data_IF_093214793283
#
_entry.id   IF_093214793283
#
_cell.length_a   1.000
_cell.length_b   1.000
_cell.length_c   1.000
_cell.angle_alpha   90.00
_cell.angle_beta   90.00
_cell.angle_gamma   90.00
#
_symmetry.space_group_name_H-M   'P 1'
#
loop_
_entity.id
_entity.type
_entity.pdbx_description
1 polymer ?
#
# COMPACT_ATOMS: atom_id res chain seq x y z
N UNK A 1 -16.26 27.71 -9.65
CA UNK A 1 -15.87 27.68 -8.00
C UNK A 1 -15.51 26.39 -7.65
N UNK A 2 -13.78 26.53 -7.49
CA UNK A 2 -13.54 24.73 -6.65
C UNK A 2 -14.25 24.91 -5.58
N UNK A 3 -14.75 23.54 -5.66
CA UNK A 3 -15.82 23.44 -3.99
C UNK A 3 -14.61 23.37 -2.66
N UNK A 4 -14.99 24.40 -1.15
CA UNK A 4 -14.32 24.29 -0.30
C UNK A 4 -13.76 22.70 -0.02
N UNK A 5 -14.29 21.54 -0.13
CA UNK A 5 -13.89 20.45 0.22
C UNK A 5 -12.44 19.92 -0.85
N UNK A 6 -12.38 20.37 -1.84
CA UNK A 6 -11.39 19.94 -2.25
C UNK A 6 -10.01 20.81 -2.03
N UNK A 7 -10.30 22.11 -1.58
CA UNK A 7 -9.44 22.74 -1.15
C UNK A 7 -8.46 22.19 0.01
N UNK A 8 -9.53 21.85 0.97
CA UNK A 8 -9.59 21.56 2.12
C UNK A 8 -8.67 20.20 2.41
N UNK A 9 -9.32 19.22 1.35
CA UNK A 9 -8.54 17.56 1.25
C UNK A 9 -6.97 17.56 0.75
N UNK A 10 -7.09 18.75 -0.09
CA UNK A 10 -5.45 19.18 -0.70
C UNK A 10 -5.10 19.62 0.60
N UNK A 11 -4.85 20.42 1.49
CA UNK A 11 -4.50 20.82 2.33
C UNK A 11 -3.94 19.87 3.45
N UNK A 12 -5.04 19.42 3.92
CA UNK A 12 -4.85 18.34 4.53
C UNK A 12 -4.11 17.01 3.77
N UNK A 13 -4.00 16.88 2.85
CA UNK A 13 -3.07 15.66 2.09
C UNK A 13 -1.75 16.19 2.31
N UNK A 14 -1.56 17.64 1.69
CA UNK A 14 0.05 17.94 1.93
C UNK A 14 0.67 18.79 3.08
N UNK A 15 1.80 18.72 3.07
CA UNK A 15 2.77 19.05 3.86
C UNK A 15 2.26 21.03 3.80
N UNK A 16 2.20 21.62 4.87
CA UNK A 16 1.41 23.04 4.67
C UNK A 16 2.54 23.85 5.37
N UNK A 17 2.99 24.63 3.96
CA UNK A 17 4.38 25.59 4.38
C UNK A 17 3.86 26.92 5.17
N UNK A 18 5.15 26.41 5.92
CA UNK A 18 4.95 28.04 7.52
C UNK A 18 5.26 29.14 6.60
N UNK A 19 4.03 30.13 6.97
CA UNK A 19 3.98 31.57 6.89
C UNK A 19 5.32 32.14 5.90
N UNK A 20 6.35 31.86 6.15
CA UNK A 20 7.59 32.20 5.57
C UNK A 20 7.79 31.45 3.90
N UNK A 21 7.88 29.98 4.18
CA UNK A 21 7.86 29.24 3.21
C UNK A 21 7.03 30.22 2.05
N UNK A 22 5.89 30.34 2.71
CA UNK A 22 4.50 30.80 1.83
C UNK A 22 4.92 31.87 0.89
N UNK A 23 5.29 33.38 1.42
CA UNK A 23 5.97 34.31 1.26
C UNK A 23 6.77 34.10 0.17
N UNK A 24 7.80 33.21 0.46
CA UNK A 24 9.20 32.51 -0.50
C UNK A 24 8.91 31.75 -1.28
N UNK A 25 7.42 31.06 -1.13
CA UNK A 25 6.68 30.13 -2.26
C UNK A 25 7.17 30.11 -3.82
N UNK A 26 7.39 30.97 -4.32
CA UNK A 26 8.17 31.24 -5.86
C UNK A 26 7.01 30.50 -6.63
N UNK A 27 7.85 29.94 -7.74
CA UNK A 27 6.61 29.54 -8.94
C UNK A 27 6.97 27.39 -8.26
N UNK A 28 5.69 27.32 -8.57
CA UNK A 28 5.37 25.93 -8.03
C UNK A 28 6.36 25.06 -8.97
N UNK A 29 6.54 24.08 -8.35
CA UNK A 29 7.19 22.68 -9.25
C UNK A 29 6.57 21.88 -9.89
N UNK A 30 5.42 21.73 -9.71
CA UNK A 30 3.72 21.51 -10.61
C UNK A 30 2.74 21.76 -9.79
N UNK A 31 2.15 21.96 -10.66
CA UNK A 31 0.67 22.72 -10.47
C UNK A 31 -0.40 21.42 -11.03
N UNK A 32 -1.66 21.88 -10.11
CA UNK A 32 -2.78 20.81 -10.28
C UNK A 32 -3.91 21.52 -10.75
N UNK A 33 -4.70 21.60 -11.18
CA UNK A 33 -5.71 22.39 -12.15
C UNK A 33 -7.00 21.02 -11.99
N UNK A 34 -7.63 21.23 -10.90
CA UNK A 34 -8.78 20.45 -10.02
C UNK A 34 -10.22 21.20 -10.77
N UNK A 35 -10.35 20.98 -11.69
CA UNK A 35 -12.27 20.93 -12.50
C UNK A 35 -12.86 19.67 -12.84
N UNK A 36 -12.90 19.28 -11.28
CA UNK A 36 -13.75 17.92 -11.58
C UNK A 36 -14.90 18.34 -11.43
N UNK A 37 -15.93 19.03 -11.24
CA UNK A 37 -16.99 19.35 -11.00
C UNK A 37 -17.35 19.52 -12.79
N UNK A 38 -16.08 19.92 -13.78
CA UNK A 38 -16.39 20.49 -15.39
C UNK A 38 -16.53 18.69 -15.70
N UNK A 39 -16.79 18.52 -16.93
CA UNK A 39 -16.96 16.99 -17.51
C UNK A 39 -15.93 17.37 -18.27
N UNK A 40 -15.19 16.27 -18.50
CA UNK A 40 -14.66 16.05 -19.72
C UNK A 40 -14.99 15.97 -21.23
N UNK A 41 -14.74 16.12 -22.33
CA UNK A 41 -14.78 16.11 -23.55
C UNK A 41 -14.29 15.06 -24.06
N UNK A 42 -15.80 14.31 -24.11
CA UNK A 42 -15.25 12.77 -24.77
C UNK A 42 -14.90 12.62 -26.07
N UNK A 43 -15.19 13.35 -26.82
CA UNK A 43 -14.59 13.89 -28.36
C UNK A 43 -13.14 13.97 -28.39
N UNK A 44 -12.39 14.45 -27.26
CA UNK A 44 -11.15 14.67 -27.07
C UNK A 44 -10.46 13.47 -27.66
N UNK A 45 -9.06 13.45 -28.31
CA UNK A 45 -8.42 12.75 -28.74
C UNK A 45 -7.75 11.42 -27.50
N UNK A 46 -8.20 10.40 -27.32
CA UNK A 46 -7.82 9.42 -25.91
C UNK A 46 -8.36 9.37 -25.10
N UNK A 47 -9.51 10.51 -24.89
CA UNK A 47 -10.69 10.80 -23.90
C UNK A 47 -11.70 9.53 -23.96
N UNK A 48 -11.89 8.21 -22.82
CA UNK A 48 -13.32 7.42 -23.46
C UNK A 48 -14.31 7.69 -22.40
N UNK A 49 -14.37 8.52 -21.58
CA UNK A 49 -15.10 8.94 -21.09
C UNK A 49 -15.65 10.53 -20.61
N UNK A 50 -16.56 10.86 -19.76
CA UNK A 50 -16.77 12.12 -19.38
C UNK A 50 -15.99 12.21 -17.97
N UNK A 51 -14.47 11.94 -17.61
CA UNK A 51 -13.66 11.98 -16.80
C UNK A 51 -12.49 11.80 -17.19
N UNK A 52 -11.66 12.30 -16.93
CA UNK A 52 -9.99 12.47 -17.34
C UNK A 52 -9.17 13.13 -16.53
N UNK A 53 -8.01 12.07 -15.68
CA UNK A 53 -6.56 12.87 -15.30
C UNK A 53 -5.78 12.26 -15.72
N UNK A 54 -5.33 13.71 -16.31
CA UNK A 54 -4.19 14.34 -17.47
C UNK A 54 -2.99 14.61 -16.50
N UNK A 55 -1.54 13.86 -17.17
CA UNK A 55 -0.54 14.52 -15.88
C UNK A 55 0.62 14.61 -17.17
N UNK A 56 1.09 16.01 -17.24
CA UNK A 56 1.86 16.35 -18.09
C UNK A 56 3.22 16.69 -17.24
N UNK A 57 4.09 15.58 -17.72
CA UNK A 57 5.52 15.61 -16.94
C UNK A 57 6.47 17.17 -17.54
N UNK A 58 6.16 17.49 -19.19
CA UNK A 58 6.92 18.39 -19.53
C UNK A 58 6.66 19.59 -19.24
N UNK A 59 5.33 19.77 -18.97
CA UNK A 59 4.88 21.49 -18.47
C UNK A 59 4.42 21.73 -16.68
N UNK A 60 4.85 20.29 -16.42
CA UNK A 60 4.60 19.44 -14.83
C UNK A 60 3.32 20.16 -14.59
N UNK A 61 2.28 19.95 -15.06
CA UNK A 61 1.19 20.36 -14.54
C UNK A 61 0.26 18.69 -14.60
N UNK A 62 -0.86 18.91 -13.97
CA UNK A 62 -1.99 17.66 -13.96
C UNK A 62 -3.36 18.66 -14.06
N UNK A 63 -4.30 17.63 -14.60
CA UNK A 63 -5.45 18.42 -14.88
C UNK A 63 -6.78 17.52 -14.82
N UNK A 64 -7.18 17.76 -13.54
CA UNK A 64 -8.91 16.43 -13.46
C UNK A 64 -9.94 17.67 -14.24
N UNK A 65 -10.62 16.45 -14.57
CA UNK A 65 -12.41 16.75 -14.73
C UNK A 65 -12.79 15.81 -14.47
N UNK A 66 -14.24 16.05 -14.62
CA UNK A 66 -15.55 14.84 -13.95
C UNK A 66 -15.34 13.89 -13.03
N UNK A 67 -14.78 14.61 -12.46
CA UNK A 67 -14.32 13.74 -11.41
C UNK A 67 -14.51 14.33 -10.05
N UNK A 68 -15.31 14.43 -9.06
CA UNK A 68 -14.84 15.02 -7.45
C UNK A 68 -14.21 14.24 -6.19
N UNK A 69 -13.73 13.44 -6.82
CA UNK A 69 -13.06 12.02 -5.52
C UNK A 69 -11.70 12.69 -5.20
N UNK A 70 -11.57 12.85 -4.44
CA UNK A 70 -10.57 13.81 -3.48
C UNK A 70 -9.13 13.27 -3.91
N UNK A 71 -9.10 11.65 -3.69
CA UNK A 71 -8.09 10.63 -3.76
C UNK A 71 -7.06 11.04 -5.12
N UNK A 72 -8.11 11.44 -6.16
CA UNK A 72 -7.58 11.71 -7.38
C UNK A 72 -6.24 12.76 -7.58
N UNK A 73 -6.69 13.62 -6.42
CA UNK A 73 -5.70 15.09 -6.36
C UNK A 73 -4.09 14.57 -5.25
N UNK A 74 -4.60 13.02 -4.86
CA UNK A 74 -4.17 12.79 -3.89
C UNK A 74 -2.76 11.41 -4.58
N UNK A 75 -2.95 10.91 -5.36
CA UNK A 75 -2.55 9.53 -6.28
C UNK A 75 -2.32 10.25 -7.24
N UNK A 76 -2.96 10.67 -8.38
CA UNK A 76 -1.97 12.19 -9.41
C UNK A 76 -0.48 12.81 -9.08
N UNK A 77 -0.53 13.40 -7.72
CA UNK A 77 0.78 13.57 -7.17
C UNK A 77 1.54 12.29 -6.96
N UNK A 78 1.26 11.60 -6.17
CA UNK A 78 2.06 10.19 -5.69
C UNK A 78 2.64 9.60 -7.27
N UNK A 79 2.03 9.31 -7.85
CA UNK A 79 2.46 9.05 -9.63
C UNK A 79 3.41 10.21 -10.26
N UNK A 80 3.13 11.32 -9.63
CA UNK A 80 4.84 12.37 -10.53
C UNK A 80 5.96 12.04 -9.48
N UNK A 81 5.53 11.76 -7.88
CA UNK A 81 6.79 10.75 -7.26
C UNK A 81 7.90 9.97 -7.58
N UNK A 82 6.19 9.08 -8.04
CA UNK A 82 7.39 7.70 -8.74
C UNK A 82 7.97 7.85 -9.53
N UNK A 83 7.51 9.31 -10.50
CA UNK A 83 8.52 9.18 -11.77
C UNK A 83 9.66 10.09 -11.11
N UNK A 84 9.37 11.05 -10.77
CA UNK A 84 10.42 12.30 -9.75
C UNK A 84 11.36 11.35 -9.03
N UNK A 85 11.28 10.92 -8.33
CA UNK A 85 12.17 10.21 -7.05
C UNK A 85 13.29 9.22 -7.58
N UNK A 86 12.84 8.07 -8.17
CA UNK A 86 13.54 7.47 -8.83
C UNK A 86 14.79 7.69 -9.40
N UNK A 87 14.38 9.04 -10.52
CA UNK A 87 15.65 10.17 -11.77
C UNK A 87 16.47 10.96 -10.28
N UNK A 88 16.23 11.08 -8.82
CA UNK A 88 17.39 11.06 -7.98
C UNK A 88 17.63 10.45 -6.96
N UNK A 89 17.70 8.75 -7.64
CA UNK A 89 17.59 7.81 -6.55
C UNK A 89 17.42 7.74 -5.31
N UNK A 90 15.99 8.27 -5.20
CA UNK A 90 15.31 7.90 -3.61
C UNK A 90 14.16 6.99 -4.37
N UNK A 91 14.09 6.03 -3.36
CA UNK A 91 12.90 5.18 -4.04
C UNK A 91 11.48 5.67 -3.23
N UNK A 92 10.88 5.74 -4.04
CA UNK A 92 9.45 6.02 -4.04
C UNK A 92 8.59 4.35 -3.97
N UNK A 93 7.56 4.40 -3.03
CA UNK A 93 6.78 3.10 -1.95
C UNK A 93 5.63 3.61 -1.91
N UNK A 94 4.92 2.65 -1.83
CA UNK A 94 3.41 2.96 -1.93
C UNK A 94 3.55 1.68 -0.82
N UNK A 95 3.46 2.30 1.15
CA UNK A 95 3.76 1.81 2.27
C UNK A 95 3.18 2.71 3.00
N UNK A 96 2.43 1.60 4.06
CA UNK A 96 2.77 2.28 5.24
C UNK A 96 4.15 2.25 6.17
N UNK A 97 3.98 2.98 7.12
CA UNK A 97 5.59 3.44 7.65
C UNK A 97 5.58 3.83 9.59
N UNK A 98 6.19 2.98 10.20
CA UNK A 98 6.10 3.19 11.71
C UNK A 98 8.01 3.26 11.99
N UNK A 99 8.26 3.83 13.03
CA UNK A 99 9.22 3.56 13.58
C UNK A 99 9.23 3.19 15.54
N UNK A 100 10.26 2.26 15.79
CA UNK A 100 10.05 1.92 17.62
C UNK A 100 11.03 2.76 18.10
N UNK A 101 10.66 3.19 18.86
CA UNK A 101 11.16 3.10 20.18
C UNK A 101 12.72 3.67 20.27
N UNK A 102 13.22 2.45 19.92
CA UNK A 102 15.02 2.44 19.60
C UNK A 102 15.21 2.86 18.09
N UNK A 103 14.46 3.75 16.86
CA UNK A 103 14.66 4.58 15.74
C UNK A 103 14.89 3.42 14.80
N UNK A 104 14.24 2.32 14.85
CA UNK A 104 14.16 1.20 14.09
C UNK A 104 12.89 1.38 13.15
N UNK A 105 13.00 1.11 11.65
CA UNK A 105 11.82 1.73 10.89
C UNK A 105 11.20 0.08 10.35
N UNK A 106 10.13 0.04 10.17
CA UNK A 106 9.04 -1.09 9.63
C UNK A 106 8.30 0.11 8.27
N UNK A 107 8.76 -1.03 6.99
CA UNK A 107 7.81 -0.80 5.81
C UNK A 107 6.47 -1.63 5.68
N UNK A 108 5.26 -1.36 5.67
CA UNK A 108 3.94 -2.39 5.55
C UNK A 108 3.60 -2.32 3.65
N UNK A 109 3.89 -2.89 2.81
CA UNK A 109 3.08 -2.81 1.41
C UNK A 109 1.88 -3.59 1.30
N UNK A 110 1.31 -2.93 0.64
CA UNK A 110 -0.28 -3.91 0.93
C UNK A 110 -0.94 -2.49 -0.14
N UNK A 111 -1.71 -3.36 -0.47
CA UNK A 111 -3.23 -3.07 -1.64
C UNK A 111 -4.01 -1.75 -0.58
N UNK A 112 -5.29 -1.26 -0.58
CA UNK A 112 -6.03 -1.12 0.01
C UNK A 112 -6.89 -1.91 0.04
N UNK A 113 -7.01 -2.19 1.65
CA UNK A 113 -7.83 -3.38 2.40
C UNK A 113 -7.14 -4.71 3.09
N UNK A 114 -5.75 -4.46 2.64
CA UNK A 114 -5.07 -5.66 2.99
C UNK A 114 -3.96 -5.17 4.73
N UNK A 115 -4.91 -4.63 5.26
CA UNK A 115 -4.60 -4.09 6.51
C UNK A 115 -3.22 -3.38 6.96
N UNK A 116 -2.47 -2.77 5.84
CA UNK A 116 -1.22 -1.74 5.51
C UNK A 116 -1.56 -0.72 6.70
N UNK A 117 -2.65 0.58 6.85
CA UNK A 117 -3.36 1.23 7.45
C UNK A 117 -3.19 0.73 9.49
N UNK A 118 -3.77 -0.35 9.15
CA UNK A 118 -4.32 -0.74 10.39
C UNK A 118 -2.96 -1.42 11.34
N UNK A 119 -1.78 -2.02 10.79
CA UNK A 119 -0.45 -2.57 11.30
C UNK A 119 0.53 -1.40 11.07
N UNK A 120 0.61 -0.23 10.51
CA UNK A 120 0.88 1.08 10.45
C UNK A 120 1.22 1.51 12.17
N UNK A 121 -0.54 1.52 12.08
CA UNK A 121 -0.68 2.28 13.61
C UNK A 121 -0.77 1.28 14.50
N UNK A 122 0.38 1.23 15.32
CA UNK A 122 0.50 0.57 16.49
C UNK A 122 1.01 1.26 17.49
N UNK A 123 0.43 1.52 18.58
CA UNK A 123 -0.10 2.14 19.55
C UNK A 123 1.58 1.90 20.17
N UNK A 124 2.95 0.87 20.35
CA UNK A 124 4.04 0.65 20.54
C UNK A 124 5.09 1.68 19.65
N UNK A 125 4.65 1.72 18.60
CA UNK A 125 5.33 2.75 17.28
C UNK A 125 5.28 4.35 17.09
N UNK A 126 6.00 5.10 16.56
CA UNK A 126 5.77 6.48 16.67
C UNK A 126 5.16 6.05 14.49
N UNK A 127 4.02 6.87 14.18
CA UNK A 127 3.45 6.44 12.78
C UNK A 127 4.01 7.53 11.90
N UNK A 128 5.35 7.49 11.34
CA UNK A 128 5.69 8.11 9.66
C UNK A 128 4.55 8.37 8.83
N UNK A 129 3.81 7.67 8.46
CA UNK A 129 2.41 6.98 7.52
C UNK A 129 2.04 6.62 7.02
N UNK A 130 0.83 6.27 6.20
CA UNK A 130 -0.42 5.43 6.18
C UNK A 130 0.00 4.83 4.90
N UNK A 131 0.58 5.57 3.97
CA UNK A 131 0.33 5.13 2.46
C UNK A 131 1.65 5.22 1.41
N UNK A 132 2.26 6.62 1.70
CA UNK A 132 3.11 6.59 0.33
C UNK A 132 4.33 7.23 1.08
N UNK A 133 5.66 6.90 1.27
CA UNK A 133 7.03 7.34 1.59
C UNK A 133 8.19 7.04 0.50
N UNK A 134 9.66 7.66 0.98
CA UNK A 134 10.62 7.70 0.09
C UNK A 134 11.33 7.29 1.16
N UNK A 135 12.39 6.78 0.36
CA UNK A 135 13.70 5.69 1.08
C UNK A 135 14.69 6.83 0.34
N UNK A 136 15.24 7.52 0.79
CA UNK A 136 16.51 8.00 0.42
C UNK A 136 17.65 7.50 0.86
N UNK A 137 19.14 8.13 0.85
CA UNK A 137 20.60 7.36 1.69
C UNK A 137 20.12 7.99 3.25
N UNK A 138 19.08 8.86 3.87
CA UNK A 138 19.21 9.71 4.85
C UNK A 138 18.38 8.69 5.66
N UNK A 139 17.19 7.84 5.22
CA UNK A 139 16.21 7.23 5.81
C UNK A 139 14.61 7.59 5.13
N UNK A 140 13.69 7.07 5.65
CA UNK A 140 12.22 6.87 4.82
C UNK A 140 11.70 8.56 5.19
N UNK A 141 10.65 8.86 4.86
CA UNK A 141 10.24 10.23 4.63
C UNK A 141 8.64 10.10 4.09
N UNK A 142 7.79 10.61 5.19
CA UNK A 142 6.25 10.75 4.21
C UNK A 142 6.06 11.78 3.34
N UNK A 143 5.39 11.63 2.20
CA UNK A 143 5.30 12.27 1.04
C UNK A 143 4.11 13.39 1.52
N UNK A 144 3.11 12.81 2.56
CA UNK A 144 1.70 13.40 2.53
C UNK A 144 2.34 14.28 4.12
N UNK A 145 0.94 15.48 4.24
CA UNK A 145 0.92 16.03 5.57
C UNK A 145 -0.14 15.49 6.34
N UNK A 146 -1.26 14.46 5.94
CA UNK A 146 -1.97 13.75 6.42
C UNK A 146 -2.25 11.99 6.15
N UNK A 147 -3.17 11.73 6.53
CA UNK A 147 -3.69 10.46 6.30
C UNK A 147 -4.96 10.60 5.62
N UNK A 148 -5.24 9.63 4.60
CA UNK A 148 -6.29 9.37 4.04
C UNK A 148 -7.15 7.88 4.17
N UNK A 149 -8.37 7.77 4.83
CA UNK A 149 -8.54 6.68 5.59
C UNK A 149 -9.45 5.61 5.40
N UNK A 150 -9.99 4.48 4.89
CA UNK A 150 -11.20 4.02 4.45
C UNK A 150 -11.57 3.57 6.16
N UNK A 151 -13.06 4.20 5.97
CA UNK A 151 -13.94 4.46 7.21
C UNK A 151 -15.05 2.89 7.47
N UNK A 152 -14.81 2.55 6.15
CA UNK A 152 -15.92 1.16 6.27
C UNK A 152 -15.33 0.33 7.91
N UNK A 153 -16.45 0.06 8.69
CA UNK A 153 -16.86 -0.67 9.51
C UNK A 153 -16.11 0.00 10.81
N UNK A 154 -15.60 1.19 10.44
CA UNK A 154 -15.09 1.96 11.88
C UNK A 154 -15.81 2.14 12.96
N UNK A 155 -14.79 1.25 13.83
CA UNK A 155 -15.17 1.76 15.55
C UNK A 155 -14.28 1.91 16.08
N UNK A 156 -14.89 2.69 17.27
CA UNK A 156 -13.43 3.31 18.35
C UNK A 156 -13.09 2.31 19.05
N UNK A 157 -13.32 1.17 19.18
CA UNK A 157 -12.81 0.03 19.71
C UNK A 157 -11.58 -0.81 19.08
N UNK A 158 -12.10 -0.77 17.71
CA UNK A 158 -10.96 -1.29 16.60
C UNK A 158 -10.06 -0.67 16.57
N UNK A 159 -10.35 0.83 16.25
CA UNK A 159 -9.34 1.44 15.48
C UNK A 159 -9.47 3.06 16.78
N UNK A 160 -8.87 2.88 17.56
CA UNK A 160 -10.12 4.44 18.17
C UNK A 160 -8.47 5.42 17.79
N UNK A 161 -7.33 5.37 17.37
CA UNK A 161 -6.65 6.49 16.91
C UNK A 161 -7.12 7.08 15.68
N UNK A 162 -7.63 5.93 14.61
CA UNK A 162 -7.88 6.82 13.59
C UNK A 162 -9.40 7.61 14.10
N UNK A 163 -10.60 6.50 14.58
CA UNK A 163 -11.36 7.37 15.26
C UNK A 163 -11.70 8.74 15.94
N UNK A 164 -10.51 8.72 16.76
CA UNK A 164 -10.31 9.97 17.55
C UNK A 164 -9.68 11.07 17.00
N UNK A 165 -9.15 10.90 15.60
CA UNK A 165 -8.59 11.64 14.93
C UNK A 165 -9.96 12.47 13.78
N UNK A 166 -11.24 11.70 13.68
CA UNK A 166 -12.33 12.46 13.57
C UNK A 166 -12.82 13.19 14.35
N UNK A 167 -11.87 14.93 13.90
CA UNK A 167 -12.29 16.28 14.76
C UNK A 167 -12.69 17.10 13.65
N UNK A 168 -12.74 18.91 14.08
CA UNK A 168 -12.91 19.81 13.74
C UNK A 168 -11.30 19.49 12.75
N UNK A 169 -11.67 20.14 11.53
CA UNK A 169 -10.67 19.72 10.51
C UNK A 169 -10.87 18.66 9.85
N UNK A 170 -11.48 17.49 10.22
CA UNK A 170 -11.21 16.32 9.50
C UNK A 170 -12.35 16.79 8.35
N UNK A 171 -11.97 16.04 7.28
CA UNK A 171 -13.24 16.06 5.88
C UNK A 171 -13.57 14.49 5.69
N UNK A 172 -14.71 14.27 6.04
CA UNK A 172 -15.34 12.24 5.35
C UNK A 172 -16.05 12.48 4.41
N UNK A 173 -15.78 12.08 3.40
CA UNK A 173 -16.02 11.03 2.16
C UNK A 173 -16.79 10.21 1.91
N UNK A 174 -18.25 10.72 1.60
CA UNK A 174 -19.19 9.29 0.64
C UNK A 174 -19.76 9.03 2.06
N UNK A 175 -19.75 9.90 3.70
CA UNK A 175 -19.93 8.81 4.53
C UNK A 175 -21.34 8.99 5.05
N UNK A 176 -22.07 8.31 5.39
CA UNK A 176 -23.49 8.60 6.21
C UNK A 176 -23.34 8.90 7.40
N UNK A 177 -24.15 9.90 8.05
CA UNK A 177 -23.64 9.86 9.35
C UNK A 177 -25.31 10.41 9.93
N UNK A 178 -25.23 10.60 11.33
CA UNK A 178 -26.74 10.46 11.97
C UNK A 178 -26.40 12.55 12.07
N UNK A 179 -28.39 12.94 11.58
CA UNK A 179 -27.82 14.73 11.31
C UNK A 179 -28.28 15.06 12.75
N UNK A 180 -28.88 14.64 13.59
CA UNK A 180 -28.73 14.73 15.26
C UNK A 180 -27.83 14.50 16.18
N UNK A 181 -27.41 13.50 15.89
CA UNK A 181 -26.06 13.12 17.24
C UNK A 181 -24.72 13.87 16.59
N UNK A 182 -24.60 13.87 15.07
CA UNK A 182 -23.36 13.74 14.07
C UNK A 182 -22.28 13.00 14.46
N UNK A 183 -22.81 12.29 14.91
CA UNK A 183 -21.98 10.77 14.69
C UNK A 183 -22.34 9.64 13.24
N UNK A 184 -21.06 9.56 12.77
CA UNK A 184 -20.59 8.90 11.55
C UNK A 184 -21.06 7.16 12.23
N UNK A 185 -22.23 6.54 11.34
CA UNK A 185 -22.55 5.25 11.27
C UNK A 185 -21.41 4.46 10.12
N UNK A 186 -20.62 3.57 11.01
CA UNK A 186 -20.50 2.54 10.43
C UNK A 186 -21.12 1.77 9.05
N UNK A 187 -20.20 2.28 7.50
CA UNK A 187 -20.71 1.42 6.54
C UNK A 187 -20.21 -0.46 6.37
N UNK A 188 -21.74 -1.19 6.52
CA UNK A 188 -21.05 -2.30 6.32
C UNK A 188 -21.42 -2.55 5.31
N UNK A 189 -20.11 -2.84 4.33
CA UNK A 189 -20.03 -3.34 2.90
C UNK A 189 -19.87 -5.01 3.01
N UNK A 190 -20.96 -5.28 1.89
CA UNK A 190 -21.02 -7.20 2.36
C UNK A 190 -19.66 -7.56 1.83
N UNK A 191 -18.98 -8.61 2.05
CA UNK A 191 -17.59 -9.03 1.62
C UNK A 191 -17.84 -9.68 0.59
N UNK A 192 -17.64 -9.09 -0.54
CA UNK A 192 -17.34 -9.79 -2.00
C UNK A 192 -16.32 -10.39 -1.95
N UNK A 193 -16.33 -11.49 -2.86
CA UNK A 193 -15.57 -12.96 -2.58
C UNK A 193 -14.05 -11.89 -3.41
N UNK A 194 -13.46 -12.44 -2.44
CA UNK A 194 -11.68 -12.38 -2.77
C UNK A 194 -11.23 -12.84 -4.03
N UNK A 195 -10.88 -11.88 -4.99
CA UNK A 195 -10.65 -11.98 -6.60
C UNK A 195 -8.61 -12.09 -6.40
N UNK A 196 -8.28 -12.95 -6.57
CA UNK A 196 -6.92 -12.92 -7.00
C UNK A 196 -6.18 -11.57 -7.87
N UNK A 197 -5.38 -10.74 -7.42
CA UNK A 197 -4.88 -9.77 -8.33
C UNK A 197 -3.40 -9.47 -8.19
N UNK A 198 -2.59 -9.38 -9.00
CA UNK A 198 -1.19 -8.92 -8.71
C UNK A 198 -1.37 -7.18 -9.49
N UNK A 199 -0.44 -6.79 -8.77
CA UNK A 199 -0.50 -5.09 -8.59
C UNK A 199 1.21 -5.28 -8.51
N UNK A 200 1.95 -4.65 -9.57
CA UNK A 200 3.15 -4.69 -9.28
C UNK A 200 3.68 -3.53 -8.22
N UNK A 201 4.70 -3.84 -7.48
CA UNK A 201 5.36 -2.76 -6.46
C UNK A 201 4.05 -2.49 -5.31
N UNK A 202 2.92 -3.67 -5.19
CA UNK A 202 1.77 -2.97 -4.81
C UNK A 202 0.91 -1.83 -4.75
N UNK A 203 1.51 -1.17 -6.17
CA UNK A 203 1.05 0.39 -6.56
C UNK A 203 1.21 0.87 -7.86
N UNK A 204 0.59 -0.74 -8.82
CA UNK A 204 0.35 -0.69 -10.22
C UNK A 204 0.24 0.56 -10.90
N UNK A 205 -1.34 0.76 -10.17
CA UNK A 205 -1.76 2.36 -11.19
C UNK A 205 -0.86 3.60 -10.83
N UNK A 206 -0.23 3.57 -10.12
CA UNK A 206 0.71 4.52 -9.85
C UNK A 206 2.18 5.17 -10.36
N UNK A 207 2.63 3.54 -10.46
CA UNK A 207 4.27 3.78 -11.07
C UNK A 207 4.30 4.42 -12.58
N UNK A 208 5.36 4.57 -12.55
CA UNK A 208 5.54 5.75 -14.28
C UNK A 208 7.05 5.42 -15.02
N UNK A 209 7.34 4.19 -14.16
CA UNK A 209 8.66 3.40 -14.61
C UNK A 209 7.79 2.29 -14.79
N UNK A 210 9.22 1.27 -15.36
CA UNK A 210 8.79 -0.30 -15.43
C UNK A 210 8.89 -0.55 -13.95
N UNK A 211 8.09 -1.80 -13.36
CA UNK A 211 8.65 -2.30 -11.88
C UNK A 211 9.48 -2.93 -11.65
N UNK A 212 10.34 -3.48 -12.01
CA UNK A 212 11.60 -3.71 -12.30
C UNK A 212 12.62 -3.18 -11.85
N UNK A 213 12.80 -1.79 -11.84
CA UNK A 213 13.17 -0.91 -11.52
C UNK A 213 13.24 -0.21 -10.11
N UNK A 214 12.20 -0.56 -9.29
CA UNK A 214 11.55 -0.46 -8.62
C UNK A 214 12.18 -1.45 -7.63
N UNK A 215 12.39 -2.45 -8.35
CA UNK A 215 12.89 -3.85 -7.39
C UNK A 215 13.85 -3.87 -7.03
N UNK A 216 14.85 -3.23 -8.36
CA UNK A 216 16.27 -3.11 -8.41
C UNK A 216 16.42 -2.06 -6.85
N UNK A 217 16.15 -0.95 -7.45
CA UNK A 217 16.32 0.10 -5.92
C UNK A 217 16.25 -0.07 -4.56
N UNK A 218 14.75 -1.57 -4.51
CA UNK A 218 14.41 -1.67 -3.07
C UNK A 218 15.37 -2.86 -2.38
N UNK A 219 16.21 -3.80 -3.77
CA UNK A 219 17.17 -4.74 -3.36
C UNK A 219 18.26 -3.75 -2.78
N UNK A 220 19.14 -2.65 -3.76
CA UNK A 220 20.02 -1.77 -3.11
C UNK A 220 19.69 -1.23 -1.88
N UNK A 221 18.62 -0.79 -1.89
CA UNK A 221 18.52 -0.31 -0.27
C UNK A 221 18.33 -1.49 0.74
N UNK A 222 17.97 -2.36 0.69
CA UNK A 222 18.05 -3.47 1.76
C UNK A 222 19.37 -4.10 1.96
N UNK A 223 19.99 -4.37 1.12
CA UNK A 223 21.69 -4.61 1.29
C UNK A 223 22.46 -3.82 1.64
N UNK A 224 22.00 -2.43 0.96
CA UNK A 224 22.97 -1.57 1.96
C UNK A 224 22.23 -1.06 3.53
N UNK A 225 21.74 -1.40 3.86
CA UNK A 225 21.05 -1.29 5.11
C UNK A 225 21.03 -2.41 5.86
N UNK A 226 20.93 -3.48 5.33
CA UNK A 226 20.86 -4.49 6.49
C UNK A 226 19.06 -4.68 6.42
N UNK A 227 17.92 -4.28 5.59
CA UNK A 227 16.70 -4.87 6.38
C UNK A 227 16.62 -5.85 5.74
N UNK A 228 15.67 -6.65 6.47
CA UNK A 228 15.15 -7.74 6.52
C UNK A 228 13.25 -7.82 5.36
N UNK A 229 12.79 -8.83 4.57
CA UNK A 229 11.73 -9.11 4.05
C UNK A 229 10.97 -9.75 5.05
N UNK A 230 9.60 -9.47 4.64
CA UNK A 230 8.98 -10.67 5.55
C UNK A 230 7.41 -10.77 4.51
N UNK A 231 6.78 -10.95 4.02
CA UNK A 231 5.67 -11.98 3.66
C UNK A 231 4.38 -12.46 4.82
N UNK A 232 3.57 -11.71 4.76
CA UNK A 232 2.33 -11.96 5.78
C UNK A 232 1.09 -11.92 5.21
N UNK A 233 0.39 -13.24 5.32
CA UNK A 233 -1.10 -12.92 4.79
C UNK A 233 -2.01 -12.31 5.95
N UNK A 234 -2.71 -11.48 5.29
CA UNK A 234 -3.82 -10.53 6.06
C UNK A 234 -5.11 -10.79 5.40
N UNK A 235 -5.05 -12.07 4.61
CA UNK A 235 -6.41 -12.47 4.41
C UNK A 235 -7.00 -13.54 4.94
N UNK A 236 -7.29 -14.82 4.15
CA UNK A 236 -7.67 -15.89 4.62
C UNK A 236 -6.98 -16.91 4.59
N UNK A 237 -7.35 -18.07 5.27
CA UNK A 237 -6.91 -19.55 5.53
C UNK A 237 -8.00 -20.54 5.72
N UNK A 238 -7.85 -21.78 6.03
CA UNK A 238 -8.34 -23.12 6.59
C UNK A 238 -9.79 -23.21 4.95
N UNK A 239 -9.28 -22.94 3.70
CA UNK A 239 -10.34 -22.96 2.89
C UNK A 239 -9.79 -22.04 1.17
N UNK A 240 -10.63 -22.63 0.58
CA UNK A 240 -10.79 -21.91 -0.71
C UNK A 240 -11.42 -20.76 -0.70
N UNK A 241 -11.46 -19.71 -1.92
CA UNK A 241 -12.75 -18.95 -1.18
C UNK A 241 -13.81 -19.26 -1.25
N UNK A 242 -14.82 -18.57 -0.13
CA UNK A 242 -16.00 -18.71 0.45
C UNK A 242 -15.71 -20.15 1.56
N UNK A 243 -14.87 -20.98 1.70
CA UNK A 243 -14.92 -22.02 2.73
C UNK A 243 -14.08 -21.37 3.84
N UNK A 244 -12.69 -20.59 3.52
CA UNK A 244 -12.10 -20.31 4.74
C UNK A 244 -12.34 -19.45 5.82
N UNK A 245 -11.28 -18.51 6.40
CA UNK A 245 -12.18 -17.86 7.55
C UNK A 245 -11.08 -16.70 7.36
N UNK A 246 -11.24 -15.48 7.64
CA UNK A 246 -10.31 -14.22 7.78
C UNK A 246 -9.35 -14.25 8.69
N UNK A 247 -8.20 -14.10 8.70
CA UNK A 247 -6.55 -14.41 9.61
C UNK A 247 -7.14 -13.49 10.74
N UNK A 248 -7.23 -13.98 12.14
CA UNK A 248 -7.64 -12.69 13.00
C UNK A 248 -6.52 -11.32 12.65
N UNK A 249 -6.93 -10.77 13.11
CA UNK A 249 -6.10 -9.36 13.40
C UNK A 249 -5.34 -8.85 14.27
N UNK A 250 -5.77 -10.08 15.62
CA UNK A 250 -4.99 -10.08 16.65
C UNK A 250 -3.60 -11.24 16.50
N UNK A 251 -3.85 -12.25 15.70
CA UNK A 251 -2.55 -12.96 15.24
C UNK A 251 -1.53 -12.12 14.12
N UNK A 252 -2.17 -11.89 13.29
CA UNK A 252 -1.50 -10.85 12.83
C UNK A 252 -0.71 -9.63 13.61
N UNK A 253 -1.08 -9.08 14.47
CA UNK A 253 -0.13 -8.25 15.39
C UNK A 253 0.97 -8.68 15.91
N UNK A 254 0.65 -10.13 16.54
CA UNK A 254 1.55 -10.90 17.09
C UNK A 254 2.76 -11.28 16.11
N UNK A 255 2.31 -11.85 15.06
CA UNK A 255 3.62 -11.91 14.19
C UNK A 255 4.35 -10.96 13.94
N UNK A 256 3.69 -9.58 13.76
CA UNK A 256 4.17 -8.30 13.71
C UNK A 256 5.82 -7.77 14.56
N UNK A 257 4.58 -7.72 16.00
CA UNK A 257 5.16 -7.71 17.18
C UNK A 257 6.53 -8.88 17.51
N UNK A 258 6.33 -10.33 17.24
CA UNK A 258 7.51 -11.04 16.97
C UNK A 258 8.79 -10.47 15.63
N UNK A 259 8.48 -10.01 14.72
CA UNK A 259 8.93 -9.36 13.62
C UNK A 259 10.27 -8.36 14.30
N UNK A 260 9.18 -7.03 14.77
CA UNK A 260 9.64 -6.55 15.44
C UNK A 260 10.51 -6.62 16.58
N UNK A 261 10.24 -7.60 17.53
CA UNK A 261 11.15 -7.75 18.32
C UNK A 261 12.27 -8.52 18.28
N UNK A 262 12.74 -9.20 17.15
CA UNK A 262 13.86 -9.77 16.06
C UNK A 262 14.13 -11.10 16.47
N UNK A 263 12.90 -11.64 16.83
CA UNK A 263 13.04 -13.06 17.53
C UNK A 263 12.77 -13.95 16.48
N UNK A 264 12.27 -13.47 15.17
CA UNK A 264 12.15 -14.47 14.17
C UNK A 264 13.38 -14.83 13.52
N UNK A 265 14.21 -13.85 13.56
CA UNK A 265 15.79 -13.56 12.79
C UNK A 265 16.28 -15.01 13.47
N UNK A 266 16.20 -15.47 14.53
CA UNK A 266 16.59 -16.46 14.72
C UNK A 266 15.88 -17.86 15.31
N UNK A 267 14.72 -18.00 14.78
CA UNK A 267 13.79 -19.07 14.74
C UNK A 267 14.06 -19.78 14.24
N UNK A 268 13.25 -21.42 13.99
CA UNK A 268 12.96 -22.78 13.64
C UNK A 268 12.01 -22.31 12.60
N UNK A 269 12.82 -23.23 11.51
CA UNK A 269 11.55 -22.39 10.60
C UNK A 269 11.20 -23.97 9.36
N UNK A 270 10.29 -24.07 8.75
CA UNK A 270 9.58 -24.90 7.75
C UNK A 270 9.25 -24.30 6.69
N UNK A 271 10.17 -25.13 5.51
CA UNK A 271 10.25 -24.39 4.17
C UNK A 271 9.11 -25.16 3.18
N UNK A 272 8.05 -24.24 2.64
CA UNK A 272 7.14 -24.75 1.79
C UNK A 272 7.87 -24.84 0.22
N UNK A 273 8.00 -26.06 -0.28
CA UNK A 273 9.01 -26.12 -1.50
C UNK A 273 8.63 -25.28 -2.65
N UNK A 274 6.63 -25.20 -2.85
CA UNK A 274 6.25 -24.88 -4.06
C UNK A 274 6.66 -23.21 -3.96
N UNK A 275 6.76 -22.71 -3.23
CA UNK A 275 7.16 -21.42 -3.09
C UNK A 275 8.45 -20.89 -2.81
N UNK A 276 9.19 -21.68 -2.31
CA UNK A 276 10.06 -21.33 -1.64
C UNK A 276 10.40 -20.99 -0.18
N UNK A 277 9.17 -20.47 0.08
CA UNK A 277 9.20 -19.47 1.70
C UNK A 277 9.13 -20.52 2.89
N UNK A 278 9.82 -19.52 3.65
CA UNK A 278 10.69 -20.22 5.16
C UNK A 278 9.28 -19.59 6.11
N UNK A 279 8.87 -20.80 6.72
CA UNK A 279 7.59 -20.15 7.96
C UNK A 279 8.20 -20.52 9.15
N UNK A 280 8.17 -19.69 9.88
CA UNK A 280 8.23 -19.80 11.55
C UNK A 280 7.66 -21.21 12.14
N UNK A 281 8.14 -22.32 13.27
CA UNK A 281 7.43 -22.90 13.35
C UNK A 281 6.63 -22.86 14.26
N UNK A 282 6.82 -21.84 15.27
CA UNK A 282 6.63 -21.10 16.19
C UNK A 282 6.15 -19.87 16.25
N UNK A 283 5.30 -18.90 17.24
CA UNK A 283 5.24 -17.56 17.50
C UNK A 283 4.45 -17.50 19.00
N UNK A 284 5.29 -17.06 19.99
CA UNK A 284 4.17 -17.17 21.15
C UNK A 284 2.95 -16.78 20.67
N UNK A 285 1.49 -16.86 21.57
CA UNK A 285 0.41 -16.96 21.45
C UNK A 285 -0.33 -17.01 19.59
N UNK A 286 -0.04 -17.09 18.96
CA UNK A 286 0.22 -17.74 17.75
C UNK A 286 0.01 -19.20 17.39
N UNK A 287 -1.80 -19.80 17.28
CA UNK A 287 -1.68 -21.05 17.14
C UNK A 287 -0.85 -21.65 15.67
N UNK A 288 -0.24 -22.95 15.98
CA UNK A 288 0.66 -23.13 15.33
C UNK A 288 0.43 -24.16 13.73
N UNK A 289 -1.51 -24.16 13.99
CA UNK A 289 -2.27 -24.53 12.60
C UNK A 289 -2.54 -23.58 11.74
N UNK A 290 -2.50 -21.98 12.59
CA UNK A 290 -2.17 -20.67 11.19
C UNK A 290 -1.12 -20.44 11.16
N UNK A 291 0.31 -20.78 11.35
CA UNK A 291 1.29 -20.91 10.62
C UNK A 291 1.83 -21.39 9.34
N UNK A 292 1.09 -22.62 9.73
CA UNK A 292 1.19 -23.59 8.80
C UNK A 292 0.07 -23.69 7.82
N UNK A 293 -0.16 -23.37 6.65
CA UNK A 293 -1.91 -23.42 6.19
C UNK A 293 -2.06 -24.31 5.73
N UNK A 294 -1.52 -25.50 5.38
CA UNK A 294 -2.48 -26.77 5.31
C UNK A 294 -3.12 -27.24 5.97
N UNK A 295 -2.74 -27.05 7.29
CA UNK A 295 -3.06 -27.71 8.61
C UNK A 295 -4.38 -26.93 8.85
N UNK A 296 -4.45 -25.81 8.66
CA UNK A 296 -6.57 -25.27 8.60
C UNK A 296 -7.26 -25.62 7.67
N UNK A 297 -6.50 -26.74 6.39
CA UNK A 297 -7.78 -26.77 5.48
C UNK A 297 -8.19 -28.55 6.13
N UNK A 298 -9.39 -28.90 6.12
CA UNK A 298 -10.03 -29.98 6.30
C UNK A 298 -9.68 -31.10 4.93
N UNK A 299 -9.69 -30.35 3.47
CA UNK A 299 -8.94 -30.79 2.23
C UNK A 299 -7.95 -30.90 2.26
N UNK A 300 -6.88 -31.69 2.46
CA UNK A 300 -5.27 -31.68 2.14
C UNK A 300 -5.18 -31.72 0.65
N UNK A 301 -5.92 -32.17 -0.09
CA UNK A 301 -5.49 -32.29 -1.47
C UNK A 301 -5.76 -30.90 -2.22
N UNK A 302 -7.05 -30.48 -1.55
CA UNK A 302 -7.65 -29.04 -2.02
C UNK A 302 -6.75 -28.08 -1.99
N UNK A 303 -6.33 -28.13 -0.71
CA UNK A 303 -4.88 -27.01 -0.39
C UNK A 303 -4.17 -26.78 -1.28
N UNK A 304 -3.67 -28.45 -1.52
CA UNK A 304 -2.24 -28.81 -2.60
C UNK A 304 -2.82 -27.96 -4.08
N UNK A 305 -4.25 -28.41 -4.39
CA UNK A 305 -4.59 -28.09 -6.12
C UNK A 305 -4.58 -26.40 -5.52
N UNK A 306 -5.23 -25.93 -4.68
CA UNK A 306 -4.96 -24.42 -4.49
C UNK A 306 -3.76 -23.80 -4.94
N UNK A 307 -2.57 -24.56 -4.29
CA UNK A 307 -1.11 -23.75 -3.77
C UNK A 307 -0.54 -24.04 -5.51
N UNK A 308 -0.62 -25.10 -6.14
CA UNK A 308 -0.21 -25.29 -7.87
C UNK A 308 -0.88 -24.64 -8.25
N UNK A 309 -2.23 -23.87 -8.57
CA UNK A 309 -3.28 -22.82 -8.99
C UNK A 309 -2.72 -21.45 -8.71
N UNK A 310 -2.16 -21.62 -7.28
CA UNK A 310 -1.63 -19.86 -7.49
C UNK A 310 -0.49 -20.00 -7.93
N UNK A 311 0.91 -20.94 -7.71
CA UNK A 311 1.94 -20.90 -7.93
C UNK A 311 1.67 -20.53 -9.61
N UNK A 312 1.09 -21.28 -10.50
CA UNK A 312 0.75 -21.14 -11.99
C UNK A 312 0.23 -19.43 -12.34
N UNK A 313 -0.63 -19.22 -11.08
CA UNK A 313 -0.80 -17.69 -11.18
C UNK A 313 0.35 -16.68 -11.74
N UNK A 314 1.33 -17.35 -10.20
CA UNK A 314 2.20 -16.25 -10.31
C UNK A 314 3.16 -16.27 -11.51
N UNK A 315 3.94 -17.70 -11.86
CA UNK A 315 4.36 -17.55 -12.83
C UNK A 315 3.91 -16.89 -14.02
N UNK A 316 3.08 -17.14 -14.43
CA UNK A 316 1.92 -16.79 -15.49
C UNK A 316 2.15 -14.81 -15.11
N UNK A 317 1.77 -14.19 -14.32
CA UNK A 317 1.55 -12.94 -14.09
C UNK A 317 3.34 -12.53 -14.40
N UNK A 318 4.24 -12.63 -13.80
CA UNK A 318 5.41 -12.53 -13.69
C UNK A 318 5.91 -12.74 -15.77
N UNK A 319 5.33 -13.32 -16.58
CA UNK A 319 6.41 -13.34 -18.01
C UNK A 319 5.95 -12.09 -18.56
N UNK A 320 5.35 -10.83 -17.99
CA UNK A 320 5.14 -9.97 -18.65
C UNK A 320 6.66 -9.09 -18.21
N UNK A 321 7.37 -9.09 -17.23
CA UNK A 321 8.41 -8.45 -17.18
C UNK A 321 9.77 -9.23 -17.42
N UNK A 322 9.66 -10.50 -18.17
CA UNK A 322 10.59 -11.08 -18.79
C UNK A 322 11.94 -10.59 -19.67
N UNK A 323 11.08 -9.83 -20.44
CA UNK A 323 12.04 -8.91 -21.59
C UNK A 323 12.48 -7.30 -21.42
N UNK A 324 12.28 -7.09 -19.85
CA UNK A 324 12.87 -6.12 -19.36
C UNK A 324 14.29 -6.22 -18.82
N UNK A 325 15.58 -5.26 -19.20
CA UNK A 325 16.84 -5.49 -18.75
C UNK A 325 16.89 -4.18 -17.85
N UNK A 326 17.90 -4.65 -16.38
CA UNK A 326 18.32 -3.44 -15.98
C UNK A 326 19.76 -3.72 -16.05
N UNK A 327 20.82 -2.12 -16.36
CA UNK A 327 21.53 -2.11 -16.84
C UNK A 327 22.41 -3.13 -18.21
N UNK A 328 23.32 -3.79 -17.87
CA UNK A 328 24.16 -4.23 -19.25
C UNK A 328 23.78 -5.79 -19.27
N UNK A 329 23.28 -6.19 -17.93
CA UNK A 329 22.74 -7.65 -18.76
C UNK A 329 21.13 -8.22 -18.08
N UNK A 330 20.66 -9.35 -17.88
CA UNK A 330 19.69 -9.53 -17.56
C UNK A 330 19.52 -10.41 -15.96
N UNK A 331 20.88 -10.23 -15.49
CA UNK A 331 20.91 -11.00 -14.19
C UNK A 331 19.89 -10.72 -12.97
N UNK A 332 19.43 -9.60 -12.53
CA UNK A 332 18.33 -9.24 -12.13
C UNK A 332 17.11 -9.82 -12.08
N UNK A 333 16.64 -9.95 -13.36
CA UNK A 333 15.61 -10.52 -14.00
C UNK A 333 15.58 -12.10 -13.93
N UNK A 334 16.71 -12.51 -13.96
CA UNK A 334 17.08 -14.35 -14.14
C UNK A 334 16.93 -14.65 -12.65
N UNK A 335 17.33 -13.97 -11.58
CA UNK A 335 17.37 -14.14 -10.08
C UNK A 335 16.50 -13.61 -9.61
N UNK A 336 15.10 -12.90 -10.10
CA UNK A 336 14.01 -12.71 -9.55
C UNK A 336 13.16 -13.91 -10.11
N UNK A 337 13.03 -14.61 -11.29
CA UNK A 337 12.60 -15.59 -11.76
C UNK A 337 13.21 -17.02 -11.24
N UNK A 338 14.34 -17.31 -10.85
CA UNK A 338 14.69 -18.17 -10.01
C UNK A 338 14.24 -18.13 -8.48
N UNK A 339 13.90 -17.29 -8.01
CA UNK A 339 13.03 -16.97 -6.70
C UNK A 339 11.71 -17.21 -6.79
N UNK A 340 10.72 -17.46 -7.90
CA UNK A 340 9.83 -17.45 -7.78
C UNK A 340 8.96 -18.90 -7.83
N UNK A 341 8.15 -19.62 -7.79
CA UNK A 341 7.90 -20.46 -7.40
C UNK A 341 7.83 -21.72 -8.23
N UNK A 342 8.17 -22.93 -7.54
CA UNK A 342 8.25 -23.87 -8.23
C UNK A 342 7.29 -25.02 -8.28
N UNK A 343 6.88 -25.26 -10.00
CA UNK A 343 5.82 -26.28 -10.51
C UNK A 343 6.05 -27.59 -10.66
#
# INVERSE_FOLDING_TARGET
MIPAFVVISCSDGCIRPTAEELENFGTPDFTIYNAGQFPCNRYTHYMTSSTSIDLNLARKEMVILGTQYASETKKGLFSVMHYLMPKRGILSLHSGCNMGKGGDVALFFGLSGTAKTTLSTDHNRFLIGDDEHCWSDNGVSHIKGGGYENCIDLSREKEPDIWNAIKFGTVLENIVFDEHTREVAGIEDGIKEPTATFSACFGAAFIMIHPIKYAAMLVEKMQKHGATGWLVNTGWSGGSNGSGNRIKLSYTRKIIDAIHSGILLNANYIKIDVFGLEIPTDIEGVPSEILQPMNTWSDKNGYNDTLLKLAGLFKKNFEVFTNYKIGEDNSLTEEILAAGPNL
#
